data_IF_307946860733
#
_entry.id   IF_307946860733
#
_cell.length_a   1.000
_cell.length_b   1.000
_cell.length_c   1.000
_cell.angle_alpha   90.00
_cell.angle_beta   90.00
_cell.angle_gamma   90.00
#
_symmetry.space_group_name_H-M   'P 1'
#
loop_
_entity.id
_entity.type
_entity.pdbx_description
1 polymer ?
#
# COMPACT_ATOMS: atom_id res chain seq x y z
N UNK A 1 -1.16 -60.90 -3.32
CA UNK A 1 -1.66 -59.88 -3.36
C UNK A 1 -1.16 -58.34 -2.54
N UNK A 2 -0.69 -57.70 -2.32
CA UNK A 2 0.14 -57.07 -1.89
C UNK A 2 -0.29 -55.30 -2.39
N UNK A 3 -0.96 -54.94 -1.10
CA UNK A 3 -1.45 -53.85 -1.17
C UNK A 3 -0.21 -52.44 -0.12
N UNK A 4 0.22 -51.87 -1.16
CA UNK A 4 1.24 -50.75 -0.66
C UNK A 4 0.36 -49.30 0.02
N UNK A 5 0.17 -49.25 0.72
CA UNK A 5 -0.55 -47.64 1.18
C UNK A 5 0.72 -46.83 0.70
N UNK A 6 0.27 -45.79 0.54
CA UNK A 6 0.87 -44.40 -0.06
C UNK A 6 1.13 -43.37 0.92
N UNK A 7 2.12 -43.49 2.05
CA UNK A 7 2.06 -42.01 3.00
C UNK A 7 2.04 -40.78 2.09
N UNK A 8 0.72 -39.82 2.15
CA UNK A 8 0.76 -38.80 2.02
C UNK A 8 1.65 -37.65 3.11
N UNK A 9 2.97 -37.42 2.81
CA UNK A 9 3.35 -36.46 3.41
C UNK A 9 2.78 -34.86 3.41
N UNK A 10 1.51 -34.61 4.78
CA UNK A 10 0.66 -33.68 5.01
C UNK A 10 2.18 -32.60 5.25
N UNK A 11 2.85 -32.07 3.69
CA UNK A 11 3.29 -30.57 4.14
C UNK A 11 2.54 -29.86 5.55
N UNK A 12 3.15 -29.60 6.32
CA UNK A 12 2.59 -29.13 7.58
C UNK A 12 3.06 -27.17 6.77
N UNK A 13 2.19 -26.42 7.14
CA UNK A 13 2.73 -24.95 6.92
C UNK A 13 3.68 -24.56 7.76
N UNK A 14 4.50 -23.89 6.65
CA UNK A 14 5.72 -23.67 7.28
C UNK A 14 5.54 -22.65 8.24
N UNK A 15 6.18 -23.03 9.57
CA UNK A 15 6.18 -22.20 10.71
C UNK A 15 6.91 -20.75 10.44
N UNK A 16 5.93 -19.49 10.48
CA UNK A 16 6.34 -18.30 10.15
C UNK A 16 7.19 -17.64 11.47
N UNK A 17 8.88 -17.98 10.89
CA UNK A 17 9.50 -17.30 11.70
C UNK A 17 9.31 -16.00 11.99
N UNK A 18 9.27 -14.86 13.76
CA UNK A 18 9.07 -14.12 13.76
C UNK A 18 10.22 -13.50 13.43
N UNK A 19 9.90 -12.91 11.82
CA UNK A 19 10.64 -12.06 11.24
C UNK A 19 10.72 -10.86 12.35
N UNK A 20 12.18 -10.26 12.87
CA UNK A 20 11.94 -8.75 13.79
C UNK A 20 12.02 -7.79 12.47
N UNK A 21 10.67 -7.42 11.82
CA UNK A 21 10.69 -6.27 11.73
C UNK A 21 11.57 -5.13 11.78
N UNK A 22 12.29 -4.63 10.48
CA UNK A 22 13.51 -3.59 10.53
C UNK A 22 12.93 -1.90 11.35
N UNK A 23 12.67 -1.19 11.78
CA UNK A 23 12.33 -0.30 12.20
C UNK A 23 12.86 1.29 11.34
N UNK A 24 11.47 1.42 10.33
CA UNK A 24 11.86 2.68 9.62
C UNK A 24 12.08 4.05 10.57
N UNK A 25 13.12 5.23 9.06
CA UNK A 25 13.04 6.42 9.96
C UNK A 25 11.84 7.57 10.07
N UNK A 26 10.87 7.15 10.12
CA UNK A 26 9.34 7.89 10.22
C UNK A 26 9.24 8.48 11.45
N UNK A 27 8.50 9.37 11.79
CA UNK A 27 8.01 9.84 13.11
C UNK A 27 7.66 8.67 14.14
N UNK A 28 7.78 8.43 15.28
CA UNK A 28 7.43 7.09 16.30
C UNK A 28 6.08 7.27 16.05
N UNK A 29 4.97 8.24 16.00
CA UNK A 29 3.72 8.19 15.59
C UNK A 29 3.02 7.66 14.76
N UNK A 30 4.03 7.24 13.34
CA UNK A 30 3.67 6.34 12.46
C UNK A 30 3.86 5.24 12.62
N UNK A 31 4.69 4.44 13.59
CA UNK A 31 5.27 2.87 14.14
C UNK A 31 5.77 2.68 12.85
N UNK A 32 6.87 2.58 11.77
CA UNK A 32 7.53 2.32 10.73
C UNK A 32 7.91 1.10 11.00
N UNK A 33 7.60 0.04 10.29
CA UNK A 33 8.36 -1.17 9.91
C UNK A 33 8.60 -1.53 8.61
N UNK A 34 9.57 -2.15 8.36
CA UNK A 34 9.59 -2.82 7.02
C UNK A 34 9.62 -4.07 7.09
N UNK A 35 9.20 -4.62 5.87
CA UNK A 35 8.86 -6.44 5.21
C UNK A 35 8.82 -5.61 3.92
N UNK A 36 9.97 -6.01 3.29
CA UNK A 36 10.11 -5.89 1.73
C UNK A 36 9.89 -6.95 1.16
N UNK A 37 9.44 -6.80 -0.19
CA UNK A 37 9.29 -7.81 -0.91
C UNK A 37 10.43 -8.39 -1.29
N UNK A 38 11.18 -9.72 -1.14
CA UNK A 38 12.67 -10.22 -1.72
C UNK A 38 12.75 -9.55 -3.43
N UNK A 39 13.97 -8.80 -3.33
CA UNK A 39 14.71 -8.58 -4.57
C UNK A 39 15.02 -10.17 -5.76
N UNK A 40 14.61 -9.63 -6.52
CA UNK A 40 14.94 -10.64 -7.46
C UNK A 40 13.40 -12.14 -7.92
N UNK A 41 12.27 -11.44 -6.90
CA UNK A 41 10.99 -12.00 -6.63
C UNK A 41 9.78 -11.68 -6.82
N UNK A 42 8.64 -12.34 -7.22
CA UNK A 42 7.19 -11.71 -7.53
C UNK A 42 7.47 -10.22 -8.11
N UNK A 43 6.73 -9.36 -7.59
CA UNK A 43 6.35 -7.78 -8.28
C UNK A 43 7.97 -7.20 -8.16
N UNK A 44 8.83 -7.85 -7.63
CA UNK A 44 10.26 -7.02 -7.96
C UNK A 44 11.39 -7.71 -8.33
N UNK A 45 10.64 -9.29 -9.23
CA UNK A 45 12.01 -9.88 -10.36
C UNK A 45 12.07 -8.58 -11.57
N UNK A 46 11.22 -7.69 -11.82
CA UNK A 46 11.87 -6.62 -12.73
C UNK A 46 11.33 -5.68 -11.78
N UNK A 47 12.36 -4.64 -11.76
CA UNK A 47 12.34 -2.73 -11.28
C UNK A 47 12.64 -1.84 -12.15
N UNK A 48 11.82 -0.76 -12.18
CA UNK A 48 11.63 -0.17 -12.75
C UNK A 48 12.05 1.05 -12.00
N UNK A 49 12.61 2.01 -12.31
CA UNK A 49 12.96 3.25 -11.02
C UNK A 49 12.09 4.37 -10.98
N UNK A 50 11.77 4.49 -9.78
CA UNK A 50 10.46 5.66 -9.50
C UNK A 50 11.66 7.27 -8.87
N UNK A 51 11.04 7.95 -9.28
CA UNK A 51 10.67 9.14 -8.97
C UNK A 51 9.83 9.86 -8.85
N UNK A 52 9.73 9.59 -7.73
CA UNK A 52 7.91 10.27 -6.95
C UNK A 52 7.66 11.84 -6.85
N UNK A 53 6.90 11.90 -7.73
CA UNK A 53 6.61 13.43 -7.43
C UNK A 53 4.81 13.46 -7.03
N UNK A 54 4.46 12.39 -6.94
CA UNK A 54 3.04 12.01 -6.29
C UNK A 54 3.13 11.24 -5.42
N UNK A 55 2.26 10.75 -4.20
CA UNK A 55 1.33 9.90 -3.35
C UNK A 55 0.38 9.79 -3.85
N UNK A 56 0.08 8.45 -3.95
CA UNK A 56 -1.52 7.92 -4.56
C UNK A 56 -1.85 6.57 -3.12
N UNK A 57 -3.25 7.49 -2.88
CA UNK A 57 -3.97 7.00 -1.48
C UNK A 57 -4.76 5.42 -1.64
N UNK A 58 -4.74 4.26 -1.69
CA UNK A 58 -5.83 3.47 -1.32
C UNK A 58 -6.16 3.16 -0.10
N UNK A 59 -7.61 2.31 -0.52
CA UNK A 59 -7.82 1.28 0.17
C UNK A 59 -7.43 -0.05 0.45
N UNK A 60 -7.65 -0.94 1.12
CA UNK A 60 -7.41 -2.67 0.53
C UNK A 60 -8.48 -3.27 0.38
N UNK A 61 -9.93 -2.41 0.30
CA UNK A 61 -11.02 -3.34 -0.02
C UNK A 61 -10.92 -5.15 0.81
N UNK A 62 -10.08 -4.92 1.94
CA UNK A 62 -10.37 -6.35 2.58
C UNK A 62 -10.24 -5.91 3.85
N UNK A 63 -11.53 -5.96 4.63
CA UNK A 63 -12.22 -5.50 6.24
C UNK A 63 -11.60 -6.23 7.36
N UNK A 64 -11.07 -7.47 7.11
CA UNK A 64 -10.43 -8.63 7.68
C UNK A 64 -8.70 -8.61 7.99
N UNK A 65 -7.92 -8.19 7.15
CA UNK A 65 -6.72 -8.09 6.96
C UNK A 65 -5.88 -7.00 7.58
N UNK A 66 -4.73 -7.12 8.33
CA UNK A 66 -3.85 -6.12 8.70
C UNK A 66 -2.39 -5.46 8.19
N UNK A 67 -2.07 -4.70 8.09
CA UNK A 67 -1.02 -4.30 7.59
C UNK A 67 -0.02 -5.00 7.91
N UNK A 68 0.02 -5.92 8.93
CA UNK A 68 1.57 -7.14 8.53
C UNK A 68 1.22 -8.45 7.83
N UNK A 69 -0.40 -8.69 7.88
CA UNK A 69 -0.92 -9.70 6.99
C UNK A 69 -0.97 -9.47 5.28
N UNK A 70 -0.84 -8.07 5.15
CA UNK A 70 -0.75 -7.48 3.58
C UNK A 70 0.62 -7.57 3.05
N UNK A 71 1.58 -7.23 3.88
CA UNK A 71 2.79 -7.32 4.07
C UNK A 71 3.19 -8.39 3.57
N UNK A 72 3.00 -9.34 4.57
CA UNK A 72 3.57 -10.74 4.34
C UNK A 72 2.95 -11.65 3.07
N UNK A 73 1.55 -11.23 3.09
CA UNK A 73 1.11 -11.51 1.29
C UNK A 73 1.74 -11.45 0.04
N UNK A 74 2.29 -9.75 0.25
CA UNK A 74 3.11 -9.08 -0.93
C UNK A 74 4.48 -10.10 -1.07
N UNK A 75 5.13 -9.72 0.35
CA UNK A 75 6.64 -10.71 0.52
C UNK A 75 6.50 -12.43 -0.25
N UNK A 76 5.23 -12.75 0.36
CA UNK A 76 4.76 -14.39 -0.79
C UNK A 76 4.21 -14.33 -2.20
N UNK A 77 4.54 -13.20 -2.70
CA UNK A 77 3.82 -12.87 -3.82
C UNK A 77 2.28 -13.56 -4.03
N UNK A 78 1.58 -13.65 -2.85
CA UNK A 78 0.27 -13.95 -2.68
C UNK A 78 -0.62 -12.78 -3.91
N UNK A 79 -0.32 -11.59 -4.26
CA UNK A 79 -1.05 -10.50 -5.36
C UNK A 79 -0.57 -10.70 -6.47
N UNK A 80 -1.34 -11.65 -7.41
CA UNK A 80 -0.96 -11.85 -8.21
C UNK A 80 -2.22 -11.08 -9.38
N UNK A 81 -1.11 -10.48 -10.57
CA UNK A 81 -2.24 -9.29 -11.09
C UNK A 81 -3.43 -10.39 -12.21
N UNK A 82 -4.84 -9.45 -11.93
CA UNK A 82 -5.98 -9.99 -12.82
C UNK A 82 -5.68 -10.24 -14.59
N UNK A 83 -4.73 -8.89 -14.50
CA UNK A 83 -5.07 -8.31 -16.01
C UNK A 83 -3.46 -8.31 -16.49
N UNK A 84 -3.53 -8.67 -18.15
CA UNK A 84 -2.08 -8.84 -18.70
C UNK A 84 -1.36 -7.62 -18.94
N UNK A 85 -1.76 -6.42 -18.67
CA UNK A 85 -1.36 -4.98 -18.49
C UNK A 85 -0.48 -4.51 -17.33
N UNK A 86 -0.75 -5.42 -16.12
CA UNK A 86 0.60 -5.50 -15.24
C UNK A 86 1.36 -5.84 -15.60
N UNK A 87 2.87 -4.73 -15.72
CA UNK A 87 4.30 -5.10 -16.05
C UNK A 87 4.73 -6.05 -15.58
N UNK A 88 4.71 -6.57 -13.93
CA UNK A 88 5.29 -7.55 -13.05
C UNK A 88 4.63 -8.53 -13.13
N UNK A 89 3.26 -8.82 -13.37
CA UNK A 89 2.21 -10.23 -13.38
C UNK A 89 1.95 -10.32 -11.81
N UNK A 90 2.51 -9.11 -10.62
CA UNK A 90 1.74 -8.60 -9.25
C UNK A 90 1.40 -7.28 -9.20
N UNK A 91 0.63 -7.20 -8.33
CA UNK A 91 0.59 -5.94 -7.88
C UNK A 91 1.05 -5.43 -6.50
N UNK A 92 1.49 -4.49 -6.53
CA UNK A 92 3.17 -4.08 -5.61
C UNK A 92 2.88 -2.41 -4.85
N UNK A 93 2.64 -2.33 -3.96
CA UNK A 93 2.31 -1.19 -3.61
C UNK A 93 3.59 -0.78 -2.19
N UNK A 94 3.98 0.68 -1.92
CA UNK A 94 4.98 0.61 -0.68
C UNK A 94 4.86 0.88 0.59
N UNK A 95 3.40 1.19 1.13
CA UNK A 95 3.16 0.84 2.18
C UNK A 95 1.63 0.68 2.59
N UNK A 96 1.38 -0.55 3.32
CA UNK A 96 0.48 -0.46 4.14
C UNK A 96 0.16 -0.01 5.43
N UNK A 97 -0.94 0.97 5.73
CA UNK A 97 -0.86 1.00 7.00
C UNK A 97 -2.11 0.87 7.76
N UNK A 98 -2.11 0.55 9.26
CA UNK A 98 -3.24 0.22 9.95
C UNK A 98 -3.58 0.91 11.23
N UNK A 99 -4.33 0.36 12.01
CA UNK A 99 -4.26 1.33 13.25
C UNK A 99 -3.22 0.89 14.58
N UNK A 100 -2.46 -0.30 14.20
CA UNK A 100 -0.85 -0.40 14.94
C UNK A 100 0.12 0.07 14.24
N UNK A 101 0.41 0.38 13.01
CA UNK A 101 1.58 0.39 12.52
C UNK A 101 1.21 0.58 10.56
N UNK A 102 2.52 1.43 10.27
CA UNK A 102 2.78 0.62 8.78
C UNK A 102 4.18 0.50 8.49
N UNK A 103 3.75 -0.57 7.53
CA UNK A 103 4.71 -0.96 6.56
C UNK A 103 5.07 -0.91 5.53
N UNK A 104 6.67 -0.85 5.33
CA UNK A 104 6.82 -0.67 4.00
C UNK A 104 7.01 -1.29 3.54
N UNK A 105 7.02 -2.22 2.14
CA UNK A 105 7.22 -3.11 1.23
C UNK A 105 8.17 -3.34 -0.34
N UNK A 106 8.13 -2.09 -0.33
CA UNK A 106 9.18 -1.30 -1.37
C UNK A 106 9.84 -0.38 -0.89
N UNK A 107 10.78 -0.36 -1.99
CA UNK A 107 11.90 0.85 -1.74
C UNK A 107 11.51 2.02 -2.25
N UNK A 108 11.64 3.30 -2.05
CA UNK A 108 11.15 4.30 -2.33
C UNK A 108 11.15 5.02 -3.57
N UNK A 109 12.45 4.09 -4.14
CA UNK A 109 12.99 4.61 -5.63
C UNK A 109 12.79 3.37 -6.78
N UNK A 110 12.06 2.40 -6.34
CA UNK A 110 11.09 1.46 -7.56
C UNK A 110 9.64 1.84 -7.29
N UNK A 111 9.09 1.85 -8.60
CA UNK A 111 7.46 1.84 -9.02
C UNK A 111 7.09 0.49 -8.53
N UNK A 112 6.10 0.77 -7.87
CA UNK A 112 4.49 -0.09 -7.67
C UNK A 112 3.38 -0.41 -8.66
N UNK A 113 3.12 -1.64 -8.70
CA UNK A 113 2.17 -2.00 -9.65
C UNK A 113 0.52 -1.91 -9.08
N UNK A 114 0.33 -0.91 -8.54
CA UNK A 114 -1.10 -0.44 -7.86
C UNK A 114 -1.70 0.75 -8.33
N UNK A 115 -1.98 1.68 -9.57
CA UNK A 115 -2.39 2.20 -10.04
C UNK A 115 -2.91 2.33 -11.57
N UNK A 116 -2.62 2.42 -12.38
CA UNK A 116 -2.79 2.68 -13.84
C UNK A 116 -1.84 2.18 -14.71
N UNK A 117 -1.35 1.29 -14.53
CA UNK A 117 -0.40 0.15 -15.32
C UNK A 117 1.00 1.15 -15.45
N UNK A 118 1.21 1.41 -16.71
CA UNK A 118 2.18 1.99 -17.36
C UNK A 118 2.03 3.84 -16.91
N UNK A 119 0.79 4.23 -16.32
CA UNK A 119 0.07 5.86 -16.28
C UNK A 119 1.33 6.02 -15.23
N UNK A 120 1.39 7.39 -14.78
CA UNK A 120 1.61 8.50 -13.93
C UNK A 120 1.56 7.93 -12.34
N UNK A 121 0.21 7.21 -12.39
CA UNK A 121 -0.09 6.48 -10.80
C UNK A 121 0.94 5.29 -10.65
N UNK A 122 1.37 4.98 -11.03
CA UNK A 122 2.62 3.53 -11.13
C UNK A 122 4.04 4.44 -11.16
N UNK A 123 4.19 5.11 -12.35
CA UNK A 123 5.36 5.00 -12.85
C UNK A 123 6.59 6.85 -12.25
N UNK A 124 4.99 7.52 -11.37
CA UNK A 124 5.67 8.57 -10.34
C UNK A 124 5.14 8.98 -9.48
N UNK A 125 4.23 7.74 -8.57
CA UNK A 125 4.19 8.10 -7.52
C UNK A 125 4.28 6.90 -6.32
N UNK A 126 3.85 7.44 -5.09
CA UNK A 126 4.43 6.30 -3.98
C UNK A 126 2.52 5.83 -3.33
N UNK A 127 2.31 4.44 -3.31
CA UNK A 127 1.25 4.10 -3.15
C UNK A 127 1.39 3.28 -1.87
N UNK A 128 0.46 4.40 -1.28
CA UNK A 128 -0.05 3.91 0.01
C UNK A 128 -1.43 3.14 0.45
N UNK A 129 -1.77 2.14 0.73
CA UNK A 129 -3.17 1.27 1.43
C UNK A 129 -3.25 1.58 2.67
N UNK A 130 -4.28 2.00 2.78
CA UNK A 130 -5.38 1.85 4.32
C UNK A 130 -5.91 0.61 4.50
N UNK A 131 -5.58 0.22 5.31
CA UNK A 131 -6.44 -0.95 6.01
C UNK A 131 -8.13 -0.51 6.18
N UNK A 132 -8.77 -1.39 5.73
CA UNK A 132 -10.05 -0.98 6.23
C UNK A 132 -10.70 -2.00 7.48
N UNK A 133 -11.33 -1.52 8.25
CA UNK A 133 -12.01 -1.86 9.39
C UNK A 133 -13.25 -1.29 9.57
N UNK A 134 -14.42 -2.65 10.27
CA UNK A 134 -15.30 -2.56 10.44
C UNK A 134 -15.68 -1.76 11.75
N UNK A 135 -14.98 -1.89 12.51
CA UNK A 135 -14.97 -0.95 14.23
C UNK A 135 -14.25 0.24 13.38
N UNK A 136 -15.13 1.02 13.68
CA UNK A 136 -14.99 3.10 13.36
C UNK A 136 -13.80 3.74 13.96
N UNK A 137 -13.44 3.17 15.24
CA UNK A 137 -12.38 3.71 16.03
C UNK A 137 -10.97 3.10 15.33
N UNK A 138 -10.63 1.58 15.45
CA UNK A 138 -9.96 1.56 14.66
C UNK A 138 -9.93 1.70 13.28
N UNK A 139 -10.71 1.83 12.33
CA UNK A 139 -10.57 3.04 11.35
C UNK A 139 -10.04 4.38 11.36
N UNK A 140 -10.58 4.80 12.35
CA UNK A 140 -10.10 6.74 12.40
C UNK A 140 -8.64 6.72 12.95
N UNK A 141 -8.30 5.73 13.54
CA UNK A 141 -6.68 5.43 13.95
C UNK A 141 -5.83 5.04 12.97
N UNK A 142 -6.32 4.16 11.93
CA UNK A 142 -5.51 3.71 10.61
C UNK A 142 -5.03 4.95 9.79
N UNK A 143 -6.62 5.65 9.90
CA UNK A 143 -6.43 7.05 8.84
C UNK A 143 -5.90 8.33 9.20
N UNK A 144 -5.66 8.41 10.61
CA UNK A 144 -4.77 9.16 11.24
C UNK A 144 -3.21 8.85 10.75
N UNK A 145 -2.89 7.62 11.17
CA UNK A 145 -1.49 7.01 10.46
C UNK A 145 -1.05 7.18 9.82
N UNK A 146 -1.98 7.07 8.79
CA UNK A 146 -1.74 7.48 7.10
C UNK A 146 -1.44 8.39 6.71
N UNK A 147 -2.39 9.66 7.33
CA UNK A 147 -2.23 11.16 7.20
C UNK A 147 -0.84 11.52 7.69
N UNK A 148 -0.18 10.99 8.92
CA UNK A 148 1.19 11.28 9.39
C UNK A 148 2.38 10.50 8.54
N UNK A 149 2.26 9.73 7.71
CA UNK A 149 2.99 9.08 6.98
C UNK A 149 3.13 9.78 5.83
N UNK A 150 2.07 10.15 5.30
CA UNK A 150 2.30 11.11 3.94
C UNK A 150 3.04 12.35 4.49
N UNK A 151 2.44 12.88 5.22
CA UNK A 151 2.80 13.75 5.71
C UNK A 151 4.54 13.90 5.88
N UNK A 152 5.16 13.03 6.29
CA UNK A 152 6.76 12.78 6.66
C UNK A 152 7.08 12.45 5.16
N UNK A 153 6.48 11.56 4.68
CA UNK A 153 6.39 11.10 2.58
C UNK A 153 6.78 12.32 1.87
N UNK A 154 5.57 13.80 2.26
CA UNK A 154 5.82 14.74 1.93
C UNK A 154 7.35 15.39 1.70
N UNK A 155 7.60 15.79 2.77
CA UNK A 155 9.03 16.21 3.35
C UNK A 155 10.17 15.40 3.28
N UNK A 156 10.26 14.00 2.94
CA UNK A 156 11.45 13.51 2.40
C UNK A 156 11.30 13.49 0.92
N UNK A 157 10.16 13.66 0.11
CA UNK A 157 10.28 13.82 -1.24
C UNK A 157 10.32 14.99 -1.34
N UNK A 158 9.87 16.21 -1.13
CA UNK A 158 9.61 17.13 -1.43
C UNK A 158 7.90 17.62 -2.34
N UNK A 159 7.29 16.85 -2.07
CA UNK A 159 6.00 16.27 -2.64
C UNK A 159 4.45 17.54 -2.26
N UNK A 160 4.08 18.32 -3.11
CA UNK A 160 3.15 19.03 -2.19
C UNK A 160 2.33 18.23 -1.77
N UNK A 161 1.29 18.95 -1.32
CA UNK A 161 -0.07 18.82 -1.14
C UNK A 161 -0.70 18.28 -1.76
N UNK A 162 -1.25 19.14 -2.91
CA UNK A 162 -2.00 19.12 -4.09
C UNK A 162 -1.40 18.00 -4.99
N UNK A 163 -0.45 17.02 -4.91
CA UNK A 163 0.16 16.16 -5.38
C UNK A 163 0.05 14.99 -4.57
N UNK A 164 -0.79 14.76 -3.17
CA UNK A 164 -1.32 13.59 -2.58
C UNK A 164 -2.91 13.19 -3.02
N UNK A 165 -2.99 12.24 -3.86
CA UNK A 165 -4.26 12.21 -4.74
C UNK A 165 -4.60 10.76 -4.26
N UNK A 166 -6.42 10.43 -4.61
CA UNK A 166 -6.80 8.93 -4.29
C UNK A 166 -6.40 8.63 -5.69
N UNK A 167 -6.53 6.56 -5.55
CA UNK A 167 -6.36 6.08 -6.63
C UNK A 167 -7.47 6.39 -7.87
N UNK A 168 -8.60 7.14 -7.31
CA UNK A 168 -9.36 7.34 -8.55
C UNK A 168 -9.20 8.78 -9.18
N UNK A 169 -7.87 9.33 -8.85
CA UNK A 169 -7.59 10.56 -9.61
C UNK A 169 -7.02 9.79 -11.01
N UNK A 170 -6.40 8.26 -11.36
CA UNK A 170 -5.98 8.03 -12.19
C UNK A 170 -6.73 7.03 -13.11
N UNK A 171 -6.86 7.60 -14.29
CA UNK A 171 -7.85 6.99 -15.29
C UNK A 171 -7.42 5.67 -15.80
N UNK A 172 -7.91 4.43 -15.97
CA UNK A 172 -7.29 3.36 -16.17
C UNK A 172 -7.87 3.28 -17.51
N UNK A 173 -6.93 3.74 -18.48
CA UNK A 173 -7.03 3.71 -19.94
C UNK A 173 -7.31 2.62 -21.03
N UNK A 174 -7.16 1.41 -20.19
CA UNK A 174 -6.75 -0.30 -20.53
C UNK A 174 -8.33 -0.74 -20.15
N UNK A 175 -8.93 0.16 -19.81
CA UNK A 175 -10.35 -0.16 -19.31
C UNK A 175 -11.61 1.42 -19.30
N UNK A 176 -11.32 1.65 -20.94
CA UNK A 176 -12.49 3.24 -21.21
C UNK A 176 -12.08 4.23 -20.34
N UNK A 177 -10.79 4.48 -19.78
CA UNK A 177 -10.56 5.16 -18.77
C UNK A 177 -11.57 5.40 -17.41
N UNK A 178 -12.33 4.25 -16.88
CA UNK A 178 -12.65 3.67 -15.73
C UNK A 178 -12.09 4.24 -14.26
N UNK A 179 -12.37 4.96 -13.90
CA UNK A 179 -11.82 5.64 -12.63
C UNK A 179 -12.34 4.39 -11.15
N UNK A 180 -11.27 4.24 -10.69
CA UNK A 180 -11.87 3.22 -9.43
C UNK A 180 -12.13 4.17 -8.17
N UNK A 181 -13.14 3.52 -7.53
CA UNK A 181 -14.02 4.07 -5.80
C UNK A 181 -12.85 3.38 -4.95
N UNK A 182 -11.52 4.22 -5.49
CA UNK A 182 -10.79 3.87 -3.82
C UNK A 182 -9.71 5.24 -3.79
N UNK A 183 -9.70 5.47 -2.89
CA UNK A 183 -9.57 4.87 -1.30
C UNK A 183 -11.07 4.58 -0.90
N UNK A 184 -12.01 3.72 -0.70
CA UNK A 184 -13.77 3.73 -1.00
C UNK A 184 -13.91 4.56 0.85
N UNK A 185 -13.35 4.69 1.50
CA UNK A 185 -12.88 4.93 2.98
C UNK A 185 -13.02 6.54 3.00
N UNK A 186 -12.43 7.14 2.41
CA UNK A 186 -11.99 8.40 2.15
C UNK A 186 -12.83 9.34 0.86
N UNK A 187 -13.58 8.30 -0.27
CA UNK A 187 -14.62 9.12 -0.88
C UNK A 187 -16.25 9.46 -0.65
N UNK A 188 -16.82 10.01 -1.47
CA UNK A 188 -18.35 10.12 -1.46
C UNK A 188 -18.41 9.79 -2.98
N UNK A 189 -19.41 8.66 -2.50
CA UNK A 189 -20.38 7.94 -4.23
C UNK A 189 -19.19 8.02 -5.27
N UNK A 190 -17.77 7.52 -4.85
CA UNK A 190 -16.66 7.13 -5.67
C UNK A 190 -16.14 8.34 -6.52
N UNK A 191 -16.49 9.88 -5.76
CA UNK A 191 -15.42 10.94 -6.07
C UNK A 191 -15.03 11.85 -4.64
N UNK A 192 -14.18 12.81 -4.63
CA UNK A 192 -13.29 13.40 -3.82
C UNK A 192 -14.68 14.44 -2.95
N UNK A 193 -14.16 14.37 -2.00
CA UNK A 193 -15.55 15.17 -1.00
C UNK A 193 -15.56 15.93 0.35
N UNK A 194 -15.85 15.32 1.29
CA UNK A 194 -15.94 16.42 2.78
C UNK A 194 -14.77 15.36 3.12
N UNK A 195 -14.83 13.94 3.04
CA UNK A 195 -14.17 13.06 3.87
C UNK A 195 -12.79 13.13 3.18
N UNK A 196 -12.96 13.72 1.92
CA UNK A 196 -11.08 13.21 1.45
C UNK A 196 -10.56 14.87 1.89
N UNK A 197 -11.43 15.67 1.75
CA UNK A 197 -10.85 17.34 1.94
C UNK A 197 -10.48 17.06 3.63
N UNK A 198 -11.16 16.59 4.43
CA UNK A 198 -10.71 16.19 5.85
C UNK A 198 -9.63 15.83 6.17
N UNK A 199 -9.02 14.54 5.05
CA UNK A 199 -7.98 13.84 5.40
C UNK A 199 -7.16 14.68 4.86
N UNK A 200 -7.06 15.31 4.14
CA UNK A 200 -6.21 16.50 3.30
C UNK A 200 -5.63 17.09 4.31
N UNK A 201 -6.84 18.20 5.18
CA UNK A 201 -6.74 19.06 5.98
C UNK A 201 -5.43 18.06 7.46
N UNK A 202 -6.10 17.08 7.68
CA UNK A 202 -4.91 16.21 8.44
C UNK A 202 -3.33 16.35 8.28
N UNK A 203 -3.07 15.62 7.03
CA UNK A 203 -2.04 15.68 6.27
C UNK A 203 -1.25 16.93 6.86
N UNK A 204 -1.82 18.01 5.90
CA UNK A 204 -1.21 19.47 6.10
C UNK A 204 -1.27 19.98 7.73
N UNK A 205 -2.04 19.78 8.42
CA UNK A 205 -1.48 19.96 10.13
C UNK A 205 -0.58 19.22 10.26
N UNK A 206 -0.36 17.77 9.74
CA UNK A 206 1.40 17.35 10.59
C UNK A 206 2.46 17.67 9.71
N UNK A 207 1.73 18.15 8.15
CA UNK A 207 3.59 18.43 7.80
C UNK A 207 3.92 20.50 8.53
N UNK A 208 2.68 20.48 8.51
CA UNK A 208 3.07 22.53 9.36
C UNK A 208 3.42 22.00 10.36
N UNK A 209 3.06 20.89 11.57
CA UNK A 209 3.81 20.45 12.70
C UNK A 209 5.31 20.08 13.13
N UNK A 210 5.55 19.60 11.72
CA UNK A 210 6.66 19.10 11.51
C UNK A 210 7.94 19.96 11.25
N UNK A 211 7.72 21.46 10.89
CA UNK A 211 8.91 22.52 10.65
C UNK A 211 8.84 23.24 11.91
N UNK A 212 8.31 23.02 13.07
CA UNK A 212 8.30 23.62 14.13
C UNK A 212 9.20 23.03 15.06
#
# INVERSE_FOLDING_TARGET
>A
MMVLWGCTTSREPAAYTTETLSQGNAPAAVNLRQLMVPAGRYGRHIEFPLHATYITIHSTDNRNATALQHAHGMAAGAFRARTKWNRTGYMTWHFTVDDVQAIQSLPLNIQGEHADHEGPGNTSSIGIEICEFRNPARQTVAIDRAARLTAWLMHEKGIPLDHVVPHQHWPQWHFHGYQKNCPRILLEHGQPGPRWDAFLQKIEGYYRGSQS
#
